data_IF_709929406406
#
_entry.id   IF_709929406406
#
_cell.length_a   1.000
_cell.length_b   1.000
_cell.length_c   1.000
_cell.angle_alpha   90.00
_cell.angle_beta   90.00
_cell.angle_gamma   90.00
#
_symmetry.space_group_name_H-M   'P 1'
#
loop_
_entity.id
_entity.type
_entity.pdbx_description
1 polymer ?
#
# COMPACT_ATOMS: atom_id res chain seq x y z
N UNK A 1 -38.59 19.70 15.50
CA UNK A 1 -37.47 18.61 15.67
C UNK A 1 -35.89 18.83 15.86
N UNK A 2 -35.45 18.63 17.07
CA UNK A 2 -34.53 19.84 17.90
C UNK A 2 -33.28 18.05 16.72
N UNK A 3 -32.71 19.69 15.99
CA UNK A 3 -31.28 18.31 15.50
C UNK A 3 -30.19 18.24 16.92
N UNK A 4 -29.92 17.45 17.83
CA UNK A 4 -29.23 17.14 18.62
C UNK A 4 -27.70 16.83 17.43
N UNK A 5 -27.31 18.33 17.01
CA UNK A 5 -25.64 18.09 16.73
C UNK A 5 -24.67 17.87 17.92
N UNK A 6 -24.82 16.23 18.11
CA UNK A 6 -23.78 15.62 18.35
C UNK A 6 -22.45 15.76 18.07
N UNK A 7 -21.56 17.35 18.81
CA UNK A 7 -20.63 17.14 18.69
C UNK A 7 -19.66 16.25 19.18
N UNK A 8 -19.05 15.65 17.99
CA UNK A 8 -18.20 14.71 18.06
C UNK A 8 -16.63 15.59 18.27
N UNK A 9 -16.45 15.37 19.53
CA UNK A 9 -14.95 16.19 20.15
C UNK A 9 -13.95 15.36 18.85
N UNK A 10 -13.01 16.56 18.52
CA UNK A 10 -12.28 15.99 17.12
C UNK A 10 -11.36 15.25 18.43
N UNK A 11 -11.13 14.42 18.60
CA UNK A 11 -10.36 13.35 19.46
C UNK A 11 -9.49 12.72 17.96
N UNK A 12 -7.85 13.17 18.05
CA UNK A 12 -7.25 12.65 17.40
C UNK A 12 -6.83 10.75 17.21
N UNK A 13 -7.01 10.79 16.05
CA UNK A 13 -6.73 9.25 15.70
C UNK A 13 -5.84 7.99 16.35
N UNK A 14 -6.07 7.23 16.88
CA UNK A 14 -4.58 6.55 17.74
C UNK A 14 -3.52 6.36 17.19
N UNK A 15 -2.22 7.05 17.43
CA UNK A 15 -0.98 7.33 16.73
C UNK A 15 -1.01 8.24 15.77
N UNK A 16 -1.91 9.31 15.80
CA UNK A 16 -1.64 10.42 15.02
C UNK A 16 -0.84 11.25 15.82
N UNK A 17 0.64 11.65 15.41
CA UNK A 17 1.11 12.68 16.09
C UNK A 17 0.58 14.05 16.14
N UNK A 18 0.98 15.10 17.49
CA UNK A 18 0.15 16.21 17.54
C UNK A 18 0.80 17.25 16.54
N UNK A 19 -0.31 17.57 15.94
CA UNK A 19 -0.68 18.62 14.69
C UNK A 19 0.70 19.66 14.59
N UNK A 20 1.12 19.57 14.18
CA UNK A 20 2.62 20.66 13.80
C UNK A 20 3.52 20.55 14.07
N UNK A 21 4.10 18.98 14.99
CA UNK A 21 5.09 18.23 15.40
C UNK A 21 5.62 17.60 13.75
N UNK A 22 6.51 17.61 12.68
CA UNK A 22 6.84 16.67 11.81
C UNK A 22 8.15 15.78 12.70
N UNK A 23 7.48 14.92 12.95
CA UNK A 23 8.26 13.82 14.34
C UNK A 23 9.07 12.83 13.22
N UNK A 24 9.09 13.31 11.94
CA UNK A 24 10.04 12.14 11.42
C UNK A 24 11.18 12.64 10.30
N UNK A 25 12.72 12.59 10.43
CA UNK A 25 13.38 13.01 9.80
C UNK A 25 12.61 13.05 8.29
N UNK A 26 12.91 14.02 7.48
CA UNK A 26 12.69 14.31 6.14
C UNK A 26 13.46 12.90 5.66
N UNK A 27 12.44 12.07 4.95
CA UNK A 27 12.97 10.81 4.18
C UNK A 27 13.51 11.07 3.39
N UNK A 28 14.77 10.50 3.14
CA UNK A 28 15.80 10.31 1.69
C UNK A 28 15.18 9.35 0.61
N UNK A 29 14.65 9.66 -0.11
CA UNK A 29 13.79 9.08 -0.94
C UNK A 29 14.72 9.05 -1.96
N UNK A 30 15.55 9.90 -2.43
CA UNK A 30 16.12 9.95 -3.39
C UNK A 30 17.32 8.70 -3.63
N UNK A 31 17.24 7.93 -2.75
CA UNK A 31 18.39 6.90 -2.96
C UNK A 31 17.65 5.12 -2.64
N UNK A 32 16.35 5.73 -2.08
CA UNK A 32 15.52 4.28 -1.33
C UNK A 32 14.98 3.58 -2.76
N UNK A 33 14.81 4.24 -3.83
CA UNK A 33 14.29 3.24 -4.80
C UNK A 33 15.47 2.19 -5.56
N UNK A 34 16.51 2.89 -5.61
CA UNK A 34 17.61 2.29 -6.15
C UNK A 34 17.90 0.92 -5.24
N UNK A 35 17.83 1.39 -3.94
CA UNK A 35 18.01 -0.03 -3.27
C UNK A 35 17.10 -0.83 -2.52
N UNK A 36 15.67 -0.41 -3.07
CA UNK A 36 14.81 -1.42 -3.08
C UNK A 36 13.94 -1.41 -4.08
N UNK A 37 14.85 -1.55 -5.38
CA UNK A 37 14.25 -1.56 -6.73
C UNK A 37 13.81 -3.58 -7.07
N UNK A 38 13.65 -4.10 -7.72
CA UNK A 38 13.55 -5.48 -7.76
C UNK A 38 14.86 -5.42 -9.09
N UNK A 39 15.54 -6.63 -9.34
CA UNK A 39 16.65 -6.57 -9.88
C UNK A 39 16.22 -7.06 -11.25
N UNK A 40 17.14 -5.86 -12.19
CA UNK A 40 16.78 -5.70 -13.62
C UNK A 40 16.11 -6.95 -14.22
N UNK A 41 16.81 -8.22 -14.16
CA UNK A 41 17.11 -9.44 -15.17
C UNK A 41 14.99 -9.88 -14.05
N UNK A 42 15.20 -9.71 -13.13
CA UNK A 42 13.67 -10.18 -12.79
C UNK A 42 12.19 -9.29 -13.86
N UNK A 43 12.91 -7.61 -14.32
CA UNK A 43 11.96 -7.11 -14.84
C UNK A 43 12.17 -7.24 -16.04
N UNK A 44 12.95 -8.12 -16.86
CA UNK A 44 13.38 -8.04 -18.14
C UNK A 44 12.56 -9.63 -18.75
N UNK A 45 12.70 -10.48 -17.65
CA UNK A 45 12.53 -11.86 -17.47
C UNK A 45 14.11 -12.49 -17.99
N UNK A 46 14.93 -12.19 -17.82
CA UNK A 46 15.83 -13.07 -18.33
C UNK A 46 16.70 -13.84 -17.00
N UNK A 47 16.17 -13.81 -16.22
CA UNK A 47 16.20 -14.98 -14.96
C UNK A 47 14.92 -15.96 -14.92
N UNK A 48 14.02 -15.93 -15.81
CA UNK A 48 12.81 -16.87 -16.23
C UNK A 48 12.92 -18.66 -15.98
N UNK A 49 14.33 -18.82 -16.54
CA UNK A 49 14.57 -20.09 -16.44
C UNK A 49 15.67 -20.60 -15.09
N UNK A 50 15.47 -19.71 -14.49
CA UNK A 50 16.56 -19.73 -13.21
C UNK A 50 15.46 -19.76 -12.18
N UNK A 51 14.44 -19.05 -12.01
CA UNK A 51 12.99 -18.95 -10.85
C UNK A 51 12.33 -19.44 -10.78
N UNK A 52 11.62 -19.69 -9.89
CA UNK A 52 10.31 -20.95 -9.40
C UNK A 52 9.23 -20.11 -10.73
N UNK A 53 8.45 -21.31 -10.71
CA UNK A 53 7.28 -20.50 -12.03
C UNK A 53 6.51 -19.77 -10.94
N UNK A 54 6.12 -18.74 -11.45
CA UNK A 54 4.84 -17.59 -10.33
C UNK A 54 3.30 -18.86 -10.53
N UNK A 55 3.07 -19.11 -9.21
CA UNK A 55 1.99 -19.49 -8.88
C UNK A 55 0.91 -18.30 -9.69
N UNK A 56 -0.06 -18.90 -10.58
CA UNK A 56 -1.58 -18.13 -11.15
C UNK A 56 -2.35 -16.55 -10.13
N UNK A 57 -1.56 -15.93 -10.44
CA UNK A 57 -2.36 -14.40 -9.78
C UNK A 57 -3.51 -14.52 -9.94
N UNK A 58 -4.04 -14.82 -7.99
CA UNK A 58 -5.46 -14.81 -8.13
C UNK A 58 -5.68 -14.53 -6.44
N UNK A 59 -6.16 -13.30 -5.87
CA UNK A 59 -6.77 -13.77 -4.46
C UNK A 59 -7.77 -14.93 -4.93
N UNK A 60 -7.96 -15.60 -3.63
CA UNK A 60 -8.98 -16.82 -3.68
C UNK A 60 -10.73 -16.45 -4.42
N UNK A 61 -10.55 -15.22 -4.77
CA UNK A 61 -11.88 -14.35 -4.96
C UNK A 61 -11.65 -14.20 -6.95
N UNK A 62 -10.66 -14.12 -7.19
CA UNK A 62 -10.30 -13.57 -8.73
C UNK A 62 -11.33 -14.10 -9.44
N UNK A 63 -11.32 -15.42 -9.27
CA UNK A 63 -11.89 -16.48 -10.51
C UNK A 63 -13.51 -16.76 -10.20
N UNK A 64 -14.04 -16.27 -9.43
CA UNK A 64 -15.10 -15.83 -9.14
C UNK A 64 -16.33 -14.82 -9.94
N UNK A 65 -16.22 -15.11 -11.36
CA UNK A 65 -16.72 -14.01 -12.57
C UNK A 65 -17.92 -13.42 -12.30
N UNK A 66 -17.89 -12.69 -11.95
CA UNK A 66 -19.49 -11.59 -11.90
C UNK A 66 -19.67 -11.77 -12.92
N UNK A 67 -20.63 -12.53 -13.64
CA UNK A 67 -20.89 -12.35 -14.48
C UNK A 67 -22.22 -11.38 -14.58
N UNK A 68 -21.90 -10.24 -15.18
CA UNK A 68 -22.96 -8.98 -15.53
C UNK A 68 -24.40 -9.01 -15.70
N UNK A 69 -25.17 -9.28 -15.19
CA UNK A 69 -26.65 -9.39 -15.66
C UNK A 69 -27.15 -8.04 -15.78
#
# INVERSE_FOLDING_TARGET
MSHHEEQHEKLPALGQPPEGTDTLPEPDFANEHDATAVDRNVITGEDEDEREPEASRGWAGEDHGTTPT
#
